data_IF_546374394230
#
_entry.id   IF_546374394230
#
_cell.length_a   1.000
_cell.length_b   1.000
_cell.length_c   1.000
_cell.angle_alpha   90.00
_cell.angle_beta   90.00
_cell.angle_gamma   90.00
#
_symmetry.space_group_name_H-M   'P 1'
#
loop_
_entity.id
_entity.type
_entity.pdbx_description
1 polymer ?
#
# COMPACT_ATOMS: atom_id res chain seq x y z
N UNK A 1 4.34 -23.62 -4.82
CA UNK A 1 4.25 -22.04 -5.33
C UNK A 1 3.25 -21.17 -4.76
N UNK A 2 1.91 -21.48 -5.21
CA UNK A 2 0.90 -20.54 -5.42
C UNK A 2 1.18 -20.27 -3.78
N UNK A 3 0.82 -21.31 -3.03
CA UNK A 3 0.90 -20.91 -1.48
C UNK A 3 2.26 -20.00 -0.51
N UNK A 4 3.15 -20.07 -1.35
CA UNK A 4 4.01 -19.04 -0.77
C UNK A 4 4.16 -17.72 -1.43
N UNK A 5 3.48 -17.55 -2.62
CA UNK A 5 3.05 -16.27 -3.09
C UNK A 5 2.26 -15.68 -2.60
N UNK A 6 1.01 -15.91 -2.28
CA UNK A 6 -0.42 -15.61 -1.57
C UNK A 6 -0.39 -15.89 -0.02
N UNK A 7 1.03 -16.47 0.53
CA UNK A 7 1.36 -16.20 2.12
C UNK A 7 2.19 -14.67 2.11
N UNK A 8 2.94 -14.16 0.86
CA UNK A 8 4.28 -12.98 0.94
C UNK A 8 3.19 -11.99 0.70
N UNK A 9 1.71 -11.98 -0.17
CA UNK A 9 0.65 -11.08 -0.42
C UNK A 9 -0.06 -10.97 1.26
N UNK A 10 -0.42 -11.80 1.35
CA UNK A 10 -1.63 -11.67 2.87
C UNK A 10 -0.08 -11.11 4.17
N UNK A 11 0.76 -11.17 4.05
CA UNK A 11 1.88 -10.76 5.00
C UNK A 11 2.20 -9.35 4.67
N UNK A 12 2.65 -8.60 3.16
CA UNK A 12 2.42 -7.51 3.30
C UNK A 12 1.20 -6.70 3.35
N UNK A 13 0.22 -7.23 3.28
CA UNK A 13 -1.20 -6.52 3.40
C UNK A 13 -1.56 -6.32 5.06
N UNK A 14 -1.02 -6.86 5.99
CA UNK A 14 -1.24 -7.66 7.31
C UNK A 14 -0.21 -6.16 7.85
N UNK A 15 0.90 -6.22 7.00
CA UNK A 15 1.94 -4.94 7.51
C UNK A 15 1.59 -4.10 7.19
N UNK A 16 1.16 -3.38 6.62
CA UNK A 16 0.20 -2.05 5.64
C UNK A 16 -1.05 -1.40 6.69
N UNK A 17 -1.67 -2.77 7.30
CA UNK A 17 -2.86 -2.39 8.01
C UNK A 17 -2.12 -2.33 9.43
N UNK A 18 -1.21 -2.98 9.90
CA UNK A 18 -0.43 -2.74 11.42
C UNK A 18 0.10 -1.54 11.35
N UNK A 19 0.90 -0.80 10.15
CA UNK A 19 2.00 0.12 10.18
C UNK A 19 0.82 1.56 10.25
N UNK A 20 -0.33 1.53 9.54
CA UNK A 20 -1.10 2.46 9.38
C UNK A 20 -2.02 2.64 10.70
N UNK A 21 -2.38 2.01 11.01
CA UNK A 21 -2.81 1.69 12.64
C UNK A 21 -2.20 2.44 13.39
N UNK A 22 -0.87 2.29 13.50
CA UNK A 22 0.11 2.33 14.86
C UNK A 22 0.38 4.02 14.50
N UNK A 23 0.25 4.56 13.18
CA UNK A 23 0.77 6.02 12.77
C UNK A 23 -0.55 6.79 12.76
N UNK A 24 -1.73 6.35 12.26
CA UNK A 24 -2.79 7.07 13.42
C UNK A 24 -3.20 7.43 14.55
N UNK A 25 -2.55 6.58 15.51
CA UNK A 25 -2.49 6.18 16.83
C UNK A 25 -1.14 6.12 17.72
N UNK A 26 -0.61 6.92 18.55
CA UNK A 26 -0.22 7.14 19.09
C UNK A 26 0.52 6.14 20.23
N UNK A 27 -0.76 5.75 20.84
CA UNK A 27 -1.62 5.17 21.70
C UNK A 27 -0.50 3.73 21.61
N UNK A 28 -1.12 3.13 20.82
CA UNK A 28 -1.15 2.04 20.32
C UNK A 28 0.62 1.43 20.13
N UNK A 29 1.27 2.47 19.46
CA UNK A 29 2.93 1.93 19.35
C UNK A 29 3.51 1.43 20.84
N UNK A 30 2.76 1.66 22.10
CA UNK A 30 3.37 1.08 23.37
C UNK A 30 3.03 -0.44 22.86
N UNK A 31 1.62 -1.26 22.35
CA UNK A 31 1.18 -2.25 22.73
C UNK A 31 0.86 -3.11 21.05
N UNK A 32 2.04 -2.83 20.20
CA UNK A 32 2.34 -3.30 19.35
C UNK A 32 1.69 -5.41 19.36
N UNK A 33 1.98 -5.59 20.44
CA UNK A 33 1.54 -7.08 20.33
C UNK A 33 0.28 -7.30 20.43
N UNK A 34 -0.76 -6.86 21.07
CA UNK A 34 -1.87 -6.33 20.96
C UNK A 34 -3.01 -6.32 20.49
N UNK A 35 -2.20 -5.23 19.56
CA UNK A 35 -2.76 -4.80 18.34
C UNK A 35 -2.89 -5.80 17.40
N UNK A 36 -1.83 -6.30 16.96
CA UNK A 36 -1.42 -7.72 15.68
C UNK A 36 -2.36 -8.56 16.51
N UNK A 37 -3.12 -9.16 17.47
CA UNK A 37 -3.61 -9.75 17.78
C UNK A 37 -5.14 -9.66 17.62
N UNK A 38 -5.43 -8.24 17.85
CA UNK A 38 -6.60 -7.77 17.79
C UNK A 38 -6.91 -7.73 15.98
N UNK A 39 -5.87 -7.51 15.07
CA UNK A 39 -6.13 -7.00 13.78
C UNK A 39 -6.31 -8.71 13.01
N UNK A 40 -5.49 -9.64 13.71
CA UNK A 40 -5.60 -10.96 13.24
C UNK A 40 -7.56 -11.66 13.49
N UNK A 41 -7.45 -11.35 15.09
CA UNK A 41 -8.95 -11.85 15.23
C UNK A 41 -10.15 -11.09 14.37
N UNK A 42 -9.68 -9.93 13.97
CA UNK A 42 -10.57 -9.55 13.04
C UNK A 42 -10.65 -10.37 11.98
N UNK A 43 -9.69 -9.99 10.93
CA UNK A 43 -9.27 -10.88 9.71
C UNK A 43 -9.83 -12.37 9.61
N UNK A 44 -9.89 -12.86 11.10
CA UNK A 44 -10.21 -14.20 10.95
C UNK A 44 -11.89 -14.65 10.87
N UNK A 45 -12.07 -13.30 12.13
CA UNK A 45 -14.10 -13.32 12.08
C UNK A 45 -14.57 -13.37 10.60
N UNK A 46 -13.99 -12.18 10.36
CA UNK A 46 -14.47 -11.33 8.57
C UNK A 46 -14.33 -12.86 7.31
N UNK A 47 -13.10 -13.95 7.48
CA UNK A 47 -12.87 -14.85 6.88
C UNK A 47 -13.88 -15.75 7.49
N UNK A 48 -14.26 -15.79 8.16
CA UNK A 48 -14.95 -17.10 8.69
C UNK A 48 -16.64 -16.93 8.10
N UNK A 49 -17.47 -15.26 7.86
CA UNK A 49 -18.17 -14.92 7.27
C UNK A 49 -18.55 -15.53 6.05
N UNK A 50 -17.12 -15.63 5.25
CA UNK A 50 -17.39 -16.22 3.50
C UNK A 50 -17.17 -17.69 3.83
N UNK A 51 -16.75 -18.37 4.95
CA UNK A 51 -16.91 -19.87 4.48
C UNK A 51 -17.90 -20.93 3.95
N UNK A 52 -19.56 -19.38 4.49
CA UNK A 52 -20.37 -20.28 3.73
C UNK A 52 -20.78 -20.77 2.58
N UNK A 53 -21.79 -21.72 2.20
CA UNK A 53 -21.92 -22.26 0.55
C UNK A 53 -21.99 -21.41 -0.15
N UNK A 54 -22.45 -20.07 -0.29
CA UNK A 54 -23.14 -18.91 -0.81
C UNK A 54 -21.82 -18.09 -0.68
N UNK A 55 -20.40 -18.05 0.34
CA UNK A 55 -19.49 -17.10 0.25
C UNK A 55 -18.41 -16.79 -1.25
N UNK A 56 -18.59 -18.24 -1.80
CA UNK A 56 -17.68 -17.71 -2.82
C UNK A 56 -18.19 -16.76 -4.07
N UNK A 57 -19.29 -16.89 -4.41
CA UNK A 57 -20.49 -15.92 -5.19
C UNK A 57 -20.45 -14.75 -4.90
N UNK A 58 -20.32 -14.59 -2.96
CA UNK A 58 -20.50 -13.30 -2.60
C UNK A 58 -18.80 -12.61 -2.62
N UNK A 59 -17.73 -13.05 -2.18
CA UNK A 59 -16.53 -12.66 -2.87
C UNK A 59 -16.28 -12.78 -4.45
N UNK A 60 -16.64 -13.05 -5.57
CA UNK A 60 -16.39 -12.93 -6.37
C UNK A 60 -17.24 -11.47 -7.10
N UNK A 61 -18.50 -11.57 -6.20
CA UNK A 61 -19.18 -9.95 -6.82
C UNK A 61 -18.19 -8.77 -5.62
N UNK A 62 -17.79 -9.21 -4.61
CA UNK A 62 -17.17 -8.19 -3.54
C UNK A 62 -15.50 -7.70 -4.38
N UNK A 63 -14.95 -9.27 -5.15
CA UNK A 63 -13.94 -8.61 -5.93
C UNK A 63 -13.86 -7.94 -7.11
N UNK A 64 -14.82 -8.11 -7.43
CA UNK A 64 -15.12 -6.88 -9.05
C UNK A 64 -15.88 -5.57 -8.15
N UNK A 65 -16.32 -5.84 -7.47
CA UNK A 65 -16.54 -3.99 -7.22
C UNK A 65 -15.45 -3.28 -6.31
N UNK A 66 -14.68 -4.25 -5.36
CA UNK A 66 -13.45 -3.81 -5.15
C UNK A 66 -12.36 -3.36 -5.92
N UNK A 67 -12.47 -3.90 -7.27
CA UNK A 67 -11.06 -2.86 -8.24
C UNK A 67 -11.22 -1.41 -8.43
N UNK A 68 -12.97 -1.04 -8.37
CA UNK A 68 -12.88 0.36 -8.42
C UNK A 68 -12.64 0.96 -7.24
N UNK A 69 -12.34 1.08 -6.44
CA UNK A 69 -11.82 1.61 -4.89
C UNK A 69 -10.75 2.09 -5.18
N UNK A 70 -9.44 1.71 -5.38
CA UNK A 70 -8.41 1.61 -5.73
C UNK A 70 -7.58 2.43 -6.92
N UNK A 71 -8.49 2.74 -8.12
CA UNK A 71 -8.57 2.97 -9.32
C UNK A 71 -9.21 4.31 -8.69
N UNK A 72 -9.94 5.03 -8.26
CA UNK A 72 -10.75 6.10 -7.69
C UNK A 72 -9.82 6.83 -6.83
N UNK A 73 -9.22 6.39 -5.61
CA UNK A 73 -7.76 6.69 -4.57
C UNK A 73 -7.05 7.53 -5.77
N UNK A 74 -6.19 6.33 -6.10
CA UNK A 74 -5.40 6.84 -7.02
C UNK A 74 -5.21 7.74 -8.50
N UNK A 75 -6.64 7.90 -8.55
CA UNK A 75 -6.80 8.78 -9.35
C UNK A 75 -6.67 10.07 -8.70
N UNK A 76 -7.73 10.54 -7.91
CA UNK A 76 -7.90 11.66 -7.15
C UNK A 76 -6.58 12.01 -5.93
N UNK A 77 -6.01 11.16 -5.86
CA UNK A 77 -4.23 11.05 -5.69
C UNK A 77 -3.10 12.09 -6.33
N UNK A 78 -3.29 11.11 -7.97
CA UNK A 78 -2.07 11.65 -8.79
C UNK A 78 -2.94 13.47 -9.18
N UNK A 79 -4.26 13.24 -9.31
CA UNK A 79 -4.80 14.83 -9.64
C UNK A 79 -4.73 15.83 -8.86
N UNK A 80 -4.51 14.90 -7.46
CA UNK A 80 -3.71 16.37 -6.36
C UNK A 80 -2.45 16.29 -6.38
N UNK A 81 -1.50 15.43 -6.45
CA UNK A 81 -0.18 15.95 -6.52
C UNK A 81 0.05 16.65 -8.30
N UNK A 82 -0.51 16.58 -9.36
CA UNK A 82 -0.04 17.06 -10.38
C UNK A 82 -0.25 18.84 -10.58
N UNK A 83 -1.88 18.91 -9.57
CA UNK A 83 -2.01 20.62 -9.51
C UNK A 83 -1.66 21.05 -8.26
N UNK A 84 -1.89 20.29 -7.10
CA UNK A 84 -2.22 21.07 -5.63
C UNK A 84 -0.53 21.06 -5.19
N UNK A 85 0.70 20.16 -5.72
CA UNK A 85 1.91 20.35 -5.44
C UNK A 85 2.74 20.70 -6.69
N UNK A 86 1.91 20.82 -7.77
CA UNK A 86 2.76 21.75 -8.68
C UNK A 86 3.85 20.64 -9.39
N UNK A 87 3.69 19.50 -10.58
CA UNK A 87 4.32 18.69 -10.90
C UNK A 87 6.11 18.89 -11.03
N UNK A 88 6.36 20.72 -11.32
CA UNK A 88 7.34 21.06 -11.01
C UNK A 88 8.21 20.75 -10.33
N UNK A 89 7.89 21.47 -9.16
CA UNK A 89 8.64 20.83 -7.55
C UNK A 89 8.31 19.43 -7.18
N UNK A 90 7.68 18.25 -7.48
CA UNK A 90 7.95 17.04 -7.27
C UNK A 90 9.37 16.65 -8.28
N UNK A 91 9.42 17.14 -9.41
CA UNK A 91 10.40 16.61 -10.26
C UNK A 91 11.76 17.17 -9.80
N UNK A 92 11.83 18.25 -9.31
CA UNK A 92 12.87 18.64 -8.57
C UNK A 92 13.31 17.97 -7.36
N UNK A 93 12.53 17.70 -6.80
CA UNK A 93 12.68 17.02 -5.47
C UNK A 93 13.06 15.57 -5.80
N UNK A 94 12.64 15.21 -7.08
CA UNK A 94 13.70 13.49 -7.52
C UNK A 94 14.71 14.34 -8.34
N UNK A 95 14.95 15.03 -8.92
CA UNK A 95 16.16 15.60 -9.42
C UNK A 95 17.34 15.10 -8.36
N UNK A 96 17.15 16.12 -7.17
CA UNK A 96 17.90 15.93 -6.49
C UNK A 96 18.53 14.96 -5.73
N UNK A 97 17.49 13.77 -5.38
CA UNK A 97 17.48 12.64 -5.08
C UNK A 97 18.30 11.85 -5.92
N UNK A 98 18.27 11.64 -7.35
CA UNK A 98 18.20 10.72 -7.91
C UNK A 98 20.19 11.66 -8.69
N UNK A 99 20.65 12.75 -8.21
CA UNK A 99 21.63 13.18 -8.47
C UNK A 99 22.16 13.24 -10.11
N UNK A 100 21.02 13.70 -10.77
CA UNK A 100 21.16 13.53 -12.16
C UNK A 100 19.73 14.30 -12.40
N UNK A 101 20.30 15.30 -13.64
CA UNK A 101 19.15 16.00 -14.40
C UNK A 101 18.18 15.40 -15.22
N UNK A 102 16.90 15.23 -15.24
CA UNK A 102 15.81 14.61 -15.69
C UNK A 102 15.39 15.31 -16.89
N UNK A 103 15.28 14.19 -18.18
CA UNK A 103 14.91 15.33 -19.13
C UNK A 103 13.84 15.74 -19.45
N UNK A 104 13.17 17.02 -20.00
CA UNK A 104 12.23 17.43 -19.42
C UNK A 104 10.46 16.66 -20.79
N UNK A 105 10.73 16.28 -21.01
CA UNK A 105 10.15 14.94 -21.71
C UNK A 105 9.61 14.44 -20.45
N UNK A 106 10.09 13.42 -19.49
CA UNK A 106 9.46 12.79 -18.47
C UNK A 106 9.13 13.93 -17.56
N UNK A 107 8.94 15.53 -17.49
CA UNK A 107 7.98 16.18 -16.72
C UNK A 107 6.67 16.37 -17.42
N UNK A 108 6.74 16.26 -18.88
CA UNK A 108 5.47 16.00 -19.78
C UNK A 108 4.76 14.89 -19.46
N UNK A 109 5.63 13.95 -19.77
CA UNK A 109 5.04 12.63 -19.23
C UNK A 109 4.37 12.54 -18.18
N UNK A 110 4.82 12.48 -17.44
CA UNK A 110 4.18 12.77 -15.55
C UNK A 110 3.23 13.48 -15.51
N UNK A 111 3.15 14.68 -16.19
CA UNK A 111 2.37 15.73 -15.78
C UNK A 111 1.07 15.68 -16.65
N UNK A 112 1.01 14.81 -18.01
CA UNK A 112 0.14 15.09 -18.47
C UNK A 112 -0.39 13.02 -19.10
N UNK A 113 0.48 12.42 -19.20
CA UNK A 113 0.39 11.16 -19.80
C UNK A 113 0.19 10.13 -18.50
N UNK A 114 0.87 10.82 -17.06
CA UNK A 114 -0.18 9.74 -15.98
C UNK A 114 -1.50 10.07 -15.62
N UNK A 115 -1.91 11.55 -15.23
CA UNK A 115 -2.95 11.88 -15.04
C UNK A 115 -4.13 11.31 -16.08
N UNK A 116 -3.76 11.30 -17.67
CA UNK A 116 -4.81 11.44 -18.51
C UNK A 116 -5.23 9.38 -18.79
N UNK A 117 -4.14 8.74 -18.60
CA UNK A 117 -4.34 7.40 -18.30
C UNK A 117 -4.79 7.00 -17.20
N UNK A 118 -4.51 7.49 -16.02
CA UNK A 118 -5.91 6.86 -15.04
C UNK A 118 -6.70 7.80 -14.95
N UNK A 119 -7.25 8.69 -15.44
CA UNK A 119 -8.46 8.98 -15.63
C UNK A 119 -9.66 7.93 -16.81
N UNK A 120 -8.82 7.65 -18.02
CA UNK A 120 -9.39 7.09 -18.95
C UNK A 120 -9.28 5.55 -17.99
N UNK A 121 -8.44 5.31 -17.45
CA UNK A 121 -9.22 3.84 -16.64
C UNK A 121 -9.97 4.05 -15.66
N UNK A 122 -10.13 4.81 -14.72
CA UNK A 122 -11.18 5.17 -13.83
C UNK A 122 -12.84 5.39 -15.18
N UNK A 123 -12.51 6.14 -16.02
CA UNK A 123 -13.99 6.06 -16.40
C UNK A 123 -14.55 4.81 -16.84
N UNK A 124 -13.44 4.00 -17.67
CA UNK A 124 -13.51 2.65 -18.34
C UNK A 124 -14.15 1.34 -17.28
N UNK A 125 -13.24 1.38 -16.07
CA UNK A 125 -13.56 0.65 -14.92
C UNK A 125 -15.34 1.27 -14.40
N UNK A 126 -15.61 2.32 -14.55
CA UNK A 126 -16.82 3.12 -14.15
C UNK A 126 -17.99 2.35 -14.72
N UNK A 127 -17.45 2.97 -16.07
CA UNK A 127 -18.74 1.94 -16.67
C UNK A 127 -18.92 0.75 -17.10
N UNK A 128 -17.97 0.33 -16.80
CA UNK A 128 -17.68 -1.62 -16.98
C UNK A 128 -18.82 -1.95 -15.98
N UNK A 129 -18.81 -1.00 -14.34
CA UNK A 129 -19.16 -1.24 -13.15
C UNK A 129 -20.48 -1.16 -13.63
N UNK A 130 -21.30 0.01 -13.93
CA UNK A 130 -22.44 0.41 -14.36
C UNK A 130 -23.40 -0.69 -15.31
N UNK A 131 -22.47 -1.20 -17.00
CA UNK A 131 -23.12 -2.08 -17.46
C UNK A 131 -23.28 -3.74 -17.10
N UNK A 132 -22.69 -3.62 -15.95
CA UNK A 132 -22.83 -4.85 -15.21
C UNK A 132 -24.08 -5.25 -15.13
N UNK A 133 -24.57 -6.06 -14.91
CA UNK A 133 -25.44 -6.65 -14.59
C UNK A 133 -25.43 -7.08 -12.94
N UNK A 134 -25.97 -7.38 -12.22
CA UNK A 134 -25.59 -7.87 -10.67
C UNK A 134 -26.19 -9.35 -10.44
N UNK A 135 -25.59 -10.16 -12.13
CA UNK A 135 -26.79 -11.32 -11.68
C UNK A 135 -25.19 -12.69 -11.74
N UNK A 136 -25.48 -13.32 -11.16
CA UNK A 136 -24.52 -14.79 -11.37
C UNK A 136 -24.82 -16.10 -11.87
N UNK A 137 -24.22 -16.90 -12.55
CA UNK A 137 -24.67 -18.15 -12.27
C UNK A 137 -24.27 -19.38 -11.43
N UNK A 138 -25.35 -19.72 -10.81
CA UNK A 138 -25.47 -20.56 -10.07
C UNK A 138 -25.31 -22.10 -10.66
N UNK A 139 -24.98 -23.13 -10.33
CA UNK A 139 -24.53 -24.56 -10.40
C UNK A 139 -25.85 -24.68 -9.11
N UNK A 140 -26.96 -25.39 -9.97
CA UNK A 140 -28.17 -26.32 -9.10
C UNK A 140 -27.64 -27.53 -9.39
N UNK A 141 -27.50 -28.09 -8.41
CA UNK A 141 -27.53 -29.49 -8.38
C UNK A 141 -28.83 -30.62 -8.87
N UNK A 142 -29.63 -30.18 -8.26
CA UNK A 142 -30.86 -30.46 -8.90
C UNK A 142 -31.30 -31.04 -10.04
N UNK A 143 -31.01 -29.97 -10.78
CA UNK A 143 -31.16 -29.45 -12.43
C UNK A 143 -30.12 -29.65 -13.18
N UNK A 144 -29.43 -29.75 -12.99
CA UNK A 144 -27.61 -30.22 -13.37
C UNK A 144 -27.38 -28.71 -14.74
N UNK A 145 -28.19 -28.11 -14.22
CA UNK A 145 -28.05 -26.79 -15.33
C UNK A 145 -27.45 -25.36 -14.95
N UNK A 146 -26.77 -24.54 -15.47
CA UNK A 146 -26.79 -22.70 -14.79
C UNK A 146 -27.81 -22.59 -14.58
N UNK A 147 -28.06 -21.60 -13.78
CA UNK A 147 -29.43 -21.39 -13.04
C UNK A 147 -29.14 -19.16 -13.05
N UNK A 148 -29.44 -18.58 -13.46
CA UNK A 148 -29.30 -17.31 -13.27
C UNK A 148 -29.73 -16.95 -12.17
N UNK A 149 -28.89 -16.75 -11.09
CA UNK A 149 -29.67 -16.07 -9.73
C UNK A 149 -28.99 -14.30 -9.56
N UNK A 150 -30.07 -13.82 -8.84
CA UNK A 150 -29.90 -12.38 -8.68
C UNK A 150 -29.16 -12.58 -7.34
N UNK A 151 -28.33 -11.75 -7.04
CA UNK A 151 -27.50 -11.51 -5.63
C UNK A 151 -29.22 -10.78 -4.30
N UNK A 152 -28.70 -11.40 -2.88
CA UNK A 152 -29.82 -11.05 -2.41
C UNK A 152 -29.54 -9.54 -1.91
N UNK A 153 -30.64 -9.33 -2.01
CA UNK A 153 -31.02 -7.50 -1.64
C UNK A 153 -30.26 -7.18 -0.07
N UNK A 154 -29.91 -7.79 0.90
CA UNK A 154 -29.26 -7.58 1.78
C UNK A 154 -27.93 -7.25 2.18
N UNK A 155 -27.30 -8.64 1.15
CA UNK A 155 -25.89 -8.66 0.87
C UNK A 155 -25.66 -7.32 -0.14
N UNK A 156 -26.52 -7.02 -1.05
CA UNK A 156 -26.43 -5.51 -1.88
C UNK A 156 -25.90 -4.56 -0.75
N UNK A 157 -27.23 -4.12 0.26
CA UNK A 157 -26.86 -3.22 0.85
C UNK A 157 -25.68 -3.19 1.65
N UNK A 158 -25.34 -4.37 2.25
CA UNK A 158 -23.68 -4.05 2.98
C UNK A 158 -22.80 -3.75 2.36
N UNK A 159 -23.04 -4.21 0.65
CA UNK A 159 -22.27 -3.79 -0.33
C UNK A 159 -21.49 -2.39 -0.26
N UNK A 160 -23.33 -1.87 -0.59
CA UNK A 160 -23.10 -0.34 -0.68
C UNK A 160 -22.64 0.29 0.60
N UNK A 161 -23.03 -0.28 1.69
CA UNK A 161 -22.51 0.79 2.51
C UNK A 161 -21.35 0.81 3.18
N UNK A 162 -20.69 -0.38 2.76
CA UNK A 162 -18.87 -0.40 3.07
C UNK A 162 -18.52 0.21 2.32
N UNK A 163 -19.14 0.51 0.54
CA UNK A 163 -18.26 0.87 -0.08
C UNK A 163 -18.82 2.27 -0.08
N UNK A 164 -19.70 3.01 0.62
CA UNK A 164 -19.75 4.35 1.15
C UNK A 164 -18.96 4.64 2.12
N UNK A 165 -18.44 3.77 3.21
CA UNK A 165 -17.76 4.36 4.45
C UNK A 165 -16.73 4.26 3.80
N UNK A 166 -15.49 3.26 2.53
CA UNK A 166 -14.08 3.88 2.12
C UNK A 166 -13.89 4.65 1.03
N UNK A 167 -15.76 5.36 0.13
CA UNK A 167 -15.00 6.37 -0.16
C UNK A 167 -15.42 7.96 0.44
N UNK A 168 -16.12 7.57 1.97
CA UNK A 168 -16.26 8.81 2.68
C UNK A 168 -15.17 9.91 2.97
N UNK A 169 -13.68 8.92 3.44
CA UNK A 169 -12.89 9.90 3.87
C UNK A 169 -12.21 11.15 2.71
N UNK A 170 -12.46 10.71 1.63
CA UNK A 170 -11.57 11.27 0.50
C UNK A 170 -12.14 12.91 0.43
N UNK A 171 -13.89 12.68 0.46
CA UNK A 171 -14.44 14.17 -0.05
C UNK A 171 -14.32 14.83 1.46
N UNK A 172 -14.29 13.60 2.78
CA UNK A 172 -13.96 14.58 3.44
C UNK A 172 -13.43 15.56 3.85
N UNK A 173 -11.77 14.78 3.86
CA UNK A 173 -10.64 15.43 3.88
C UNK A 173 -10.53 16.65 2.68
N UNK A 174 -11.32 16.39 1.11
CA UNK A 174 -11.12 17.41 0.84
C UNK A 174 -12.05 18.75 1.22
N UNK A 175 -13.11 18.56 1.37
CA UNK A 175 -14.03 19.48 2.02
C UNK A 175 -13.12 20.48 3.07
N UNK A 176 -12.78 19.26 3.75
CA UNK A 176 -12.19 20.08 5.23
C UNK A 176 -10.95 21.00 4.99
N UNK A 177 -10.00 20.40 3.95
CA UNK A 177 -9.00 21.11 3.33
C UNK A 177 -9.64 22.72 2.55
N UNK A 178 -11.22 22.10 1.44
CA UNK A 178 -11.25 23.63 1.38
C UNK A 178 -12.05 24.87 2.36
N UNK A 179 -12.38 24.19 3.40
CA UNK A 179 -13.37 24.81 4.09
C UNK A 179 -11.80 25.81 5.41
N UNK A 180 -11.11 24.81 5.43
CA UNK A 180 -10.08 25.59 6.44
C UNK A 180 -8.84 26.17 5.45
N UNK A 181 -9.07 26.25 4.74
CA UNK A 181 -8.25 26.89 3.54
C UNK A 181 -6.89 26.10 3.88
N UNK A 182 -5.91 25.88 2.72
CA UNK A 182 -4.82 25.05 2.82
C UNK A 182 -3.96 26.21 3.17
N UNK A 183 -3.21 25.97 4.71
CA UNK A 183 -1.92 26.63 4.56
C UNK A 183 -0.77 26.18 3.96
N UNK A 184 -0.95 26.39 2.61
CA UNK A 184 0.52 25.64 1.86
C UNK A 184 1.26 26.83 2.42
N UNK A 185 1.92 26.33 3.81
CA UNK A 185 3.77 26.55 3.86
C UNK A 185 4.10 25.68 3.27
N UNK A 186 4.47 26.71 1.93
CA UNK A 186 6.14 26.06 1.38
C UNK A 186 7.09 25.77 2.28
N UNK A 187 7.29 24.60 2.30
CA UNK A 187 8.81 24.23 2.91
C UNK A 187 9.57 25.12 1.94
N UNK A 188 9.95 26.14 2.73
CA UNK A 188 11.43 26.81 2.19
C UNK A 188 12.24 26.16 2.60
N UNK A 189 12.84 25.16 1.20
CA UNK A 189 14.48 24.79 1.58
C UNK A 189 15.02 26.43 1.47
N UNK A 190 14.97 27.14 2.39
CA UNK A 190 16.37 27.84 2.39
C UNK A 190 16.58 27.96 3.88
N UNK A 191 17.63 25.97 3.96
CA UNK A 191 18.95 26.20 4.80
C UNK A 191 19.50 26.75 3.53
N UNK A 192 20.22 28.03 4.18
CA UNK A 192 21.43 28.65 3.64
C UNK A 192 22.63 27.45 4.11
N UNK A 193 23.16 27.02 2.88
CA UNK A 193 24.94 27.23 2.79
C UNK A 193 25.55 28.41 2.95
N UNK A 194 25.49 28.41 3.84
CA UNK A 194 26.74 29.28 4.76
C UNK A 194 28.02 28.64 3.79
N UNK A 195 27.90 29.47 2.61
CA UNK A 195 29.39 29.16 1.68
C UNK A 195 30.45 29.68 3.23
N UNK A 196 30.95 28.91 3.31
CA UNK A 196 32.37 29.21 4.36
C UNK A 196 33.42 28.58 3.78
N UNK A 197 33.99 29.95 3.13
CA UNK A 197 35.23 29.70 2.60
C UNK A 197 35.85 29.16 3.31
N UNK A 198 37.15 28.50 2.38
CA UNK A 198 38.47 28.29 2.69
C UNK A 198 39.30 27.86 4.35
N UNK A 199 39.48 26.39 4.47
CA UNK A 199 40.86 26.10 4.86
C UNK A 199 41.20 24.58 4.61
N UNK A 200 41.96 23.89 4.32
CA UNK A 200 42.33 22.29 4.07
C UNK A 200 42.79 21.81 5.36
N UNK A 201 42.42 20.16 5.09
CA UNK A 201 43.76 19.09 5.52
C UNK A 201 43.17 18.01 5.40
N UNK A 202 43.72 17.49 4.87
CA UNK A 202 44.02 15.60 4.20
C UNK A 202 44.00 15.16 5.90
N UNK A 203 43.57 13.74 5.66
CA UNK A 203 43.84 12.48 6.35
C UNK A 203 43.04 11.64 6.27
N UNK A 204 43.89 10.25 5.01
CA UNK A 204 43.36 9.82 4.27
C UNK A 204 42.37 8.66 4.91
N UNK A 205 41.76 7.86 3.65
CA UNK A 205 40.76 6.15 3.61
C UNK A 205 41.52 5.53 4.14
N UNK A 206 40.58 4.75 5.06
CA UNK A 206 41.31 3.65 5.44
C UNK A 206 40.44 2.28 4.72
N UNK A 207 40.90 1.87 4.02
CA UNK A 207 40.03 0.49 3.42
C UNK A 207 39.34 -0.50 4.57
N UNK A 208 38.31 -0.93 3.59
CA UNK A 208 37.88 -2.28 3.87
C UNK A 208 38.56 -3.35 4.39
N UNK A 209 38.93 -3.61 5.30
CA UNK A 209 39.34 -5.40 5.76
C UNK A 209 37.96 -5.94 5.75
N UNK A 210 37.98 -6.96 4.97
CA UNK A 210 37.45 -8.38 5.18
C UNK A 210 38.59 -9.73 5.94
N UNK A 211 38.30 -9.85 7.19
CA UNK A 211 38.95 -11.06 7.32
C UNK A 211 38.48 -11.87 8.92
N UNK A 212 38.04 -13.03 8.08
CA UNK A 212 37.58 -14.47 9.09
C UNK A 212 38.53 -14.08 10.66
N UNK A 213 37.16 -14.43 11.17
CA UNK A 213 37.45 -15.97 11.68
C UNK A 213 37.49 -15.89 13.34
N UNK A 214 37.15 -16.72 14.58
CA UNK A 214 37.62 -16.95 15.80
C UNK A 214 37.90 -15.75 16.63
N UNK A 215 37.12 -15.89 17.91
CA UNK A 215 36.56 -17.43 18.67
C UNK A 215 36.18 -16.51 20.04
N UNK A 216 34.91 -17.09 20.32
CA UNK A 216 34.16 -16.90 21.52
C UNK A 216 32.71 -17.65 22.18
N UNK A 217 32.91 -18.29 22.74
CA UNK A 217 33.20 -19.34 23.55
C UNK A 217 32.49 -20.45 23.99
N UNK A 218 32.82 -21.96 23.84
CA UNK A 218 31.70 -22.95 25.25
C UNK A 218 31.33 -23.76 24.58
N UNK A 219 31.58 -24.99 24.67
CA UNK A 219 30.34 -25.98 23.89
C UNK A 219 30.74 -27.12 24.12
N UNK A 220 31.56 -27.51 25.12
CA UNK A 220 31.53 -29.39 25.59
C UNK A 220 32.29 -30.16 24.89
N UNK A 221 33.14 -30.83 25.89
CA UNK A 221 33.48 -32.26 25.74
C UNK A 221 34.96 -32.85 24.81
N UNK A 222 35.44 -33.53 24.65
CA UNK A 222 36.32 -34.48 25.53
C UNK A 222 37.69 -34.53 25.84
N UNK A 223 38.67 -34.06 26.48
CA UNK A 223 39.10 -35.33 26.61
C UNK A 223 40.37 -36.32 26.87
N UNK A 224 41.65 -36.42 27.37
CA UNK A 224 42.74 -36.98 27.09
C UNK A 224 43.34 -37.47 25.97
N UNK A 225 44.53 -36.92 26.00
CA UNK A 225 46.40 -36.78 26.57
C UNK A 225 46.68 -38.97 26.02
N UNK A 226 47.69 -39.28 25.77
CA UNK A 226 48.86 -38.36 24.76
C UNK A 226 49.59 -40.33 24.24
N UNK A 227 50.44 -40.25 23.93
CA UNK A 227 50.74 -40.13 22.87
C UNK A 227 51.79 -41.26 22.58
N UNK A 228 52.35 -42.15 21.41
CA UNK A 228 53.71 -42.22 21.28
C UNK A 228 54.08 -43.07 19.78
N UNK A 229 54.68 -42.67 18.78
CA UNK A 229 55.42 -43.05 17.74
C UNK A 229 54.19 -43.49 16.45
#
# INVERSE_FOLDING_TARGET
>A
MFLNTGLCVVMTFLQNIITSLQDSFSSFRKHEKLLTVVVFVLMFLCSFYFIRPQGLYQIRLLSDYWIVFPVIIVMFETIAVGWACGARRFLTDFATLWDRPIHPIFHWLWCYLCPVVLLFLSITTLILLFLKDVTYTAWDSSSSKEVIRRYSTGYLLMLGAVSLAVMLPIPTCFLYCLVHGIPFKPVSLNRPLTSSKSLPLIIPLKPIKEDQKEETLQGVNQTADPPVV
#
